data_IF_909317859387
#
_entry.id   IF_909317859387
#
_cell.length_a   1.000
_cell.length_b   1.000
_cell.length_c   1.000
_cell.angle_alpha   90.00
_cell.angle_beta   90.00
_cell.angle_gamma   90.00
#
_symmetry.space_group_name_H-M   'P 1'
#
loop_
_entity.id
_entity.type
_entity.pdbx_description
1 polymer ?
#
# COMPACT_ATOMS: atom_id res chain seq x y z
N UNK A 1 -6.47 3.01 -13.16
CA UNK A 1 -6.73 2.99 -12.18
C UNK A 1 -8.62 3.72 -12.06
N UNK A 2 -9.56 2.94 -12.18
CA UNK A 2 -11.20 3.58 -12.55
C UNK A 2 -11.45 3.39 -10.87
N UNK A 3 -11.49 4.74 -10.14
CA UNK A 3 -12.48 5.04 -9.30
C UNK A 3 -14.07 4.74 -9.36
N UNK A 4 -14.29 3.71 -8.59
CA UNK A 4 -15.62 2.94 -8.94
C UNK A 4 -16.91 3.84 -7.58
N UNK A 5 -16.23 3.93 -6.45
CA UNK A 5 -17.31 4.62 -5.38
C UNK A 5 -16.04 5.22 -4.69
N UNK A 6 -16.60 6.51 -4.33
CA UNK A 6 -15.68 7.54 -3.26
C UNK A 6 -16.54 8.09 -2.44
N UNK A 7 -17.44 7.14 -1.14
CA UNK A 7 -18.43 7.75 -0.26
C UNK A 7 -17.68 8.66 0.38
N UNK A 8 -18.85 9.88 1.06
CA UNK A 8 -18.13 10.95 1.61
C UNK A 8 -16.81 12.23 0.93
N UNK A 9 -16.56 11.53 -0.01
CA UNK A 9 -15.48 11.96 -0.69
C UNK A 9 -14.39 12.15 0.32
N UNK A 10 -13.75 11.01 0.72
CA UNK A 10 -12.86 10.24 1.67
C UNK A 10 -11.38 10.59 0.61
N UNK A 11 -11.40 10.63 -0.51
CA UNK A 11 -10.42 10.70 -1.50
C UNK A 11 -10.61 11.76 -2.39
N UNK A 12 -8.99 12.01 -2.47
CA UNK A 12 -8.00 12.01 -1.98
C UNK A 12 -7.46 12.09 -0.82
N UNK A 13 -6.78 11.36 -0.07
CA UNK A 13 -6.98 11.44 1.44
C UNK A 13 -5.54 12.47 1.42
N UNK A 14 -5.75 13.49 2.59
CA UNK A 14 -4.97 14.76 2.76
C UNK A 14 -3.68 14.15 3.38
N UNK A 15 -2.56 14.90 2.83
CA UNK A 15 -1.22 14.00 2.99
C UNK A 15 -0.64 14.54 4.10
N UNK A 16 -1.07 15.36 5.53
CA UNK A 16 -1.23 15.14 6.44
C UNK A 16 -1.62 14.76 7.70
N UNK A 17 -2.78 13.26 7.06
CA UNK A 17 -2.93 12.55 7.76
C UNK A 17 -2.43 11.13 8.36
N UNK A 18 -2.85 10.63 9.26
CA UNK A 18 -2.39 9.43 10.14
C UNK A 18 -2.69 8.44 9.27
N UNK A 19 -1.95 7.28 8.95
CA UNK A 19 -2.56 6.11 7.77
C UNK A 19 -1.74 4.76 8.48
N UNK A 20 -2.52 4.35 8.75
CA UNK A 20 -2.06 2.71 8.89
C UNK A 20 -2.10 1.87 7.44
N UNK A 21 -1.04 1.21 6.80
CA UNK A 21 -1.02 0.25 5.89
C UNK A 21 -0.98 -1.13 6.30
N UNK A 22 -1.71 -2.06 5.61
CA UNK A 22 -1.44 -3.38 6.21
C UNK A 22 -1.93 -3.83 5.22
N UNK A 23 -1.55 -5.47 5.61
CA UNK A 23 -1.83 -6.31 4.86
C UNK A 23 -0.98 -7.05 4.10
N UNK A 24 -0.54 -8.51 3.29
CA UNK A 24 0.48 -8.97 3.02
C UNK A 24 0.97 -8.44 1.59
N UNK A 25 -0.05 -7.91 1.05
CA UNK A 25 0.34 -7.23 0.04
C UNK A 25 1.03 -5.75 -0.28
N UNK A 26 0.73 -5.21 1.02
CA UNK A 26 1.11 -3.36 1.17
C UNK A 26 2.85 -3.23 1.26
N UNK A 27 3.50 -4.28 1.40
CA UNK A 27 5.25 -3.85 1.43
C UNK A 27 6.00 -5.41 0.76
N UNK A 28 5.53 -5.60 -0.52
CA UNK A 28 5.92 -6.70 -0.84
C UNK A 28 5.34 -6.87 -2.46
N UNK A 29 6.38 -6.17 -3.32
CA UNK A 29 6.79 -5.97 -4.77
C UNK A 29 6.24 -7.37 -5.27
N UNK A 30 6.88 -8.56 -5.12
CA UNK A 30 6.12 -9.82 -5.83
C UNK A 30 4.72 -10.31 -5.64
N UNK A 31 4.31 -9.92 -4.60
CA UNK A 31 2.91 -9.79 -4.11
C UNK A 31 2.28 -9.38 -4.76
N UNK A 32 2.34 -7.69 -5.06
CA UNK A 32 1.98 -6.54 -6.26
C UNK A 32 1.73 -7.21 -7.13
N UNK A 33 2.75 -8.20 -7.65
CA UNK A 33 2.95 -8.19 -8.99
C UNK A 33 2.45 -9.40 -9.34
N UNK A 34 1.92 -10.18 -8.71
CA UNK A 34 1.03 -11.12 -8.89
C UNK A 34 1.63 -12.44 -10.38
N UNK A 35 0.69 -13.45 -10.41
CA UNK A 35 1.31 -14.04 -11.33
C UNK A 35 1.07 -13.79 -12.88
N UNK A 36 1.98 -14.24 -13.72
CA UNK A 36 1.59 -13.53 -15.05
C UNK A 36 2.16 -12.42 -15.36
N UNK A 37 3.07 -11.65 -14.45
CA UNK A 37 4.18 -10.86 -14.77
C UNK A 37 5.15 -11.24 -15.59
N UNK A 38 5.91 -11.42 -15.13
CA UNK A 38 7.58 -11.94 -15.72
C UNK A 38 7.34 -13.24 -15.96
N UNK A 39 7.10 -13.84 -15.07
CA UNK A 39 7.15 -15.79 -14.47
C UNK A 39 5.47 -15.74 -15.12
N UNK A 40 5.32 -17.47 -15.46
CA UNK A 40 3.45 -17.37 -14.72
C UNK A 40 3.47 -17.27 -13.23
N UNK A 41 4.20 -17.63 -12.32
CA UNK A 41 4.44 -17.92 -11.23
C UNK A 41 4.16 -16.47 -10.32
N UNK A 42 5.08 -15.50 -11.20
CA UNK A 42 5.01 -14.51 -10.35
C UNK A 42 5.45 -13.94 -9.38
N UNK A 43 6.07 -15.14 -8.60
CA UNK A 43 6.63 -14.71 -7.47
C UNK A 43 8.70 -14.58 -7.50
N UNK A 44 9.26 -13.90 -8.28
CA UNK A 44 11.12 -14.18 -8.47
C UNK A 44 10.91 -12.29 -8.63
N UNK A 45 11.63 -12.52 -7.37
CA UNK A 45 12.53 -10.83 -7.27
C UNK A 45 13.17 -10.25 -7.69
N UNK A 46 13.66 -11.76 -8.75
CA UNK A 46 14.94 -10.74 -10.02
C UNK A 46 14.30 -10.13 -10.84
N UNK A 47 12.85 -10.11 -11.31
CA UNK A 47 12.60 -9.46 -12.34
C UNK A 47 11.65 -8.27 -11.81
N UNK A 48 11.93 -7.48 -10.66
CA UNK A 48 11.28 -6.67 -9.90
C UNK A 48 12.48 -5.27 -10.76
N UNK A 49 11.44 -4.44 -10.88
CA UNK A 49 12.22 -2.92 -11.15
C UNK A 49 12.77 -2.44 -10.72
N UNK A 50 13.94 -2.02 -10.88
CA UNK A 50 15.22 -1.04 -10.31
C UNK A 50 14.34 0.18 -9.49
N UNK A 51 14.29 0.28 -8.51
CA UNK A 51 13.50 1.69 -7.96
C UNK A 51 12.02 1.66 -8.45
N UNK A 52 11.33 0.70 -8.14
CA UNK A 52 9.69 0.29 -8.37
C UNK A 52 9.26 0.04 -6.46
N UNK A 53 8.67 0.98 -6.44
CA UNK A 53 7.89 1.35 -4.85
C UNK A 53 6.76 -0.12 -4.55
N UNK A 54 6.64 -0.26 -3.62
CA UNK A 54 5.57 -0.67 -2.92
C UNK A 54 4.61 0.10 -2.23
N UNK A 55 3.38 -0.14 -2.27
CA UNK A 55 2.23 0.92 -1.95
C UNK A 55 3.06 1.67 -0.50
N UNK A 56 3.02 0.89 0.48
CA UNK A 56 3.84 1.51 2.07
C UNK A 56 4.59 2.34 1.40
N UNK A 57 5.85 1.90 0.78
CA UNK A 57 6.94 2.98 0.27
C UNK A 57 6.55 4.20 -0.51
N UNK A 58 5.41 4.21 -1.73
CA UNK A 58 4.61 4.95 -2.11
C UNK A 58 3.76 6.07 -0.68
N UNK A 59 2.96 5.47 -0.40
CA UNK A 59 2.42 6.35 0.46
C UNK A 59 3.26 6.90 1.35
N UNK A 60 4.47 6.53 1.86
CA UNK A 60 5.14 7.17 2.74
C UNK A 60 5.74 8.35 2.21
N UNK A 61 6.33 7.90 1.28
CA UNK A 61 7.36 9.05 -0.02
C UNK A 61 6.02 10.50 0.22
N UNK A 62 4.47 10.28 0.10
CA UNK A 62 3.50 11.29 -0.42
C UNK A 62 3.40 11.39 0.59
N UNK A 63 3.32 11.04 1.90
CA UNK A 63 2.58 11.69 2.95
C UNK A 63 3.59 12.25 4.35
N UNK A 64 2.73 13.31 4.44
CA UNK A 64 3.61 14.05 5.87
C UNK A 64 3.22 13.93 6.83
N UNK A 65 2.06 12.98 7.08
CA UNK A 65 1.40 13.00 8.68
C UNK A 65 2.19 11.35 8.76
N UNK A 66 1.70 10.55 9.78
CA UNK A 66 2.81 9.60 10.39
C UNK A 66 2.34 7.98 9.28
N UNK A 67 2.84 7.67 8.90
CA UNK A 67 2.34 6.40 7.93
C UNK A 67 3.04 4.94 9.04
N UNK A 68 2.72 4.21 9.49
CA UNK A 68 2.99 2.60 9.80
C UNK A 68 2.22 1.69 9.02
N UNK A 69 2.89 1.02 9.46
CA UNK A 69 3.01 -0.03 8.64
C UNK A 69 2.66 -1.83 9.51
N UNK A 70 2.00 -2.70 9.10
CA UNK A 70 1.65 -3.73 10.14
C UNK A 70 1.28 -5.04 8.98
N UNK A 71 1.78 -6.08 9.05
CA UNK A 71 1.25 -7.24 8.28
C UNK A 71 -0.15 -7.79 8.31
N UNK A 72 -0.61 -7.67 9.56
CA UNK A 72 -1.63 -8.20 10.32
C UNK A 72 -2.50 -8.07 11.17
N UNK A 73 -2.02 -7.43 12.35
CA UNK A 73 -2.48 -6.87 13.56
C UNK A 73 -2.35 -5.63 13.38
N UNK A 74 -3.28 -5.24 13.87
CA UNK A 74 -3.46 -3.37 14.10
C UNK A 74 -3.86 -3.00 15.46
N UNK A 75 -3.23 -2.33 16.29
CA UNK A 75 -3.13 -1.33 17.50
C UNK A 75 -3.52 -0.03 16.87
N UNK A 76 -4.87 0.15 17.47
CA UNK A 76 -5.67 1.31 16.52
C UNK A 76 -5.44 2.34 17.36
N UNK A 77 -4.45 3.34 17.62
CA UNK A 77 -4.15 4.41 18.83
C UNK A 77 -3.69 5.36 17.75
N UNK A 78 -5.15 6.73 17.73
CA UNK A 78 -4.52 7.76 16.62
C UNK A 78 -4.79 7.64 15.21
N UNK A 79 -4.79 6.37 14.98
CA UNK A 79 -5.02 6.16 13.31
C UNK A 79 -6.02 6.73 12.46
N UNK A 80 -6.21 7.83 11.43
CA UNK A 80 -7.23 7.79 10.91
C UNK A 80 -7.71 8.01 9.62
N UNK A 81 -7.13 6.62 9.28
CA UNK A 81 -7.51 6.51 7.80
C UNK A 81 -6.34 4.52 7.84
N UNK A 82 -7.07 3.60 7.58
CA UNK A 82 -6.65 1.99 7.34
C UNK A 82 -6.77 1.66 6.08
N UNK A 83 -5.69 1.10 5.13
CA UNK A 83 -5.75 1.03 4.06
C UNK A 83 -5.10 -0.65 4.26
N UNK A 84 -5.80 -1.39 3.73
CA UNK A 84 -5.94 -2.94 4.00
C UNK A 84 -5.49 -3.16 2.83
N UNK A 85 -4.53 -3.69 2.00
CA UNK A 85 -3.30 -4.61 1.03
C UNK A 85 -3.73 -6.20 0.73
#
# INVERSE_FOLDING_TARGET
>A
ITLLKNKDNILPLKKESNILVCGPAANSLNIQNGAWTHTWQGIDSTYNTNGALTFYESIKQLSTGKVDYSLGSMDLILIRYIIQL
#
